data_IF_819438257004
#
_entry.id   IF_819438257004
#
_cell.length_a   1.000
_cell.length_b   1.000
_cell.length_c   1.000
_cell.angle_alpha   90.00
_cell.angle_beta   90.00
_cell.angle_gamma   90.00
#
_symmetry.space_group_name_H-M   'P 1'
#
loop_
_entity.id
_entity.type
_entity.pdbx_description
1 polymer ?
#
# COMPACT_ATOMS: atom_id res chain seq x y z
N UNK A 1 9.78 5.53 -5.62
CA UNK A 1 10.16 4.42 -5.82
C UNK A 1 9.71 4.85 -7.42
N UNK A 2 10.63 3.87 -8.34
CA UNK A 2 10.58 4.63 -9.73
C UNK A 2 10.43 2.68 -10.36
N UNK A 3 9.42 2.70 -11.02
CA UNK A 3 9.52 1.65 -12.30
C UNK A 3 10.20 2.18 -13.60
N UNK A 4 10.28 1.16 -14.52
CA UNK A 4 10.70 1.37 -15.83
C UNK A 4 9.22 0.47 -16.80
N UNK A 5 7.99 0.77 -16.34
CA UNK A 5 7.18 0.34 -17.08
C UNK A 5 6.57 1.05 -18.11
N UNK A 6 5.77 0.92 -18.87
CA UNK A 6 5.19 1.28 -20.06
C UNK A 6 4.77 3.01 -19.42
N UNK A 7 5.06 3.39 -18.73
CA UNK A 7 4.32 4.28 -17.98
C UNK A 7 2.97 4.93 -18.20
N UNK A 8 2.58 6.29 -17.87
CA UNK A 8 0.95 6.84 -17.58
C UNK A 8 0.65 8.12 -18.11
N UNK A 9 -0.04 8.13 -19.57
CA UNK A 9 0.01 9.36 -20.24
C UNK A 9 -0.66 10.92 -19.73
N UNK A 10 -0.54 11.98 -19.53
CA UNK A 10 -0.76 13.16 -18.49
C UNK A 10 -2.30 13.07 -18.32
N UNK A 11 -2.78 12.92 -19.39
CA UNK A 11 -4.51 13.02 -19.05
C UNK A 11 -4.89 11.80 -17.78
N UNK A 12 -4.54 10.97 -17.90
CA UNK A 12 -4.42 9.74 -16.62
C UNK A 12 -3.66 10.09 -15.64
N UNK A 13 -3.04 11.18 -15.33
CA UNK A 13 -2.28 10.90 -14.18
C UNK A 13 -3.11 11.30 -12.98
N UNK A 14 -3.75 12.15 -13.13
CA UNK A 14 -5.08 12.36 -11.71
C UNK A 14 -5.45 10.92 -11.66
N UNK A 15 -6.37 10.71 -12.71
CA UNK A 15 -7.54 9.48 -12.50
C UNK A 15 -6.09 8.46 -12.07
N UNK A 16 -5.43 7.82 -11.82
CA UNK A 16 -5.02 6.80 -11.38
C UNK A 16 -5.04 6.51 -10.35
N UNK A 17 -5.21 7.60 -8.96
CA UNK A 17 -5.43 7.34 -7.97
C UNK A 17 -7.24 7.69 -7.40
N UNK A 18 -8.12 7.48 -8.19
CA UNK A 18 -9.27 7.61 -8.17
C UNK A 18 -9.79 6.17 -7.93
N UNK A 19 -10.84 6.25 -7.34
CA UNK A 19 -11.75 4.95 -6.74
C UNK A 19 -12.24 4.17 -7.85
N UNK A 20 -11.91 2.53 -7.91
CA UNK A 20 -12.13 1.85 -9.42
C UNK A 20 -13.50 1.90 -9.47
N UNK A 21 -13.24 2.01 -11.11
CA UNK A 21 -14.51 2.45 -12.23
C UNK A 21 -14.23 1.36 -13.08
N UNK A 22 -15.06 1.08 -13.56
CA UNK A 22 -15.46 -0.16 -14.62
C UNK A 22 -14.59 -0.01 -16.17
N UNK A 23 -14.00 1.02 -16.21
CA UNK A 23 -12.85 1.42 -17.33
C UNK A 23 -11.11 1.00 -16.92
N UNK A 24 -10.88 0.56 -15.32
CA UNK A 24 -9.83 0.21 -15.39
C UNK A 24 -9.55 -1.59 -15.13
N UNK A 25 -10.45 -1.98 -15.61
CA UNK A 25 -10.68 -3.26 -16.39
C UNK A 25 -9.65 -3.59 -17.09
N UNK A 26 -9.14 -3.10 -18.15
CA UNK A 26 -8.65 -3.34 -19.40
C UNK A 26 -7.04 -3.29 -18.91
N UNK A 27 -6.59 -3.10 -18.02
CA UNK A 27 -4.97 -2.90 -17.96
C UNK A 27 -4.92 -3.86 -16.71
N UNK A 28 -6.04 -3.80 -15.83
CA UNK A 28 -6.23 -4.85 -14.61
C UNK A 28 -5.75 -6.41 -15.31
N UNK A 29 -6.64 -6.52 -16.49
CA UNK A 29 -6.49 -7.80 -17.74
C UNK A 29 -5.36 -8.32 -18.13
N UNK A 30 -4.35 -6.96 -18.72
CA UNK A 30 -3.32 -6.73 -19.30
C UNK A 30 -2.40 -7.54 -18.27
N UNK A 31 -2.22 -6.42 -16.85
CA UNK A 31 -1.63 -6.20 -16.35
C UNK A 31 -1.53 -7.38 -14.66
N UNK A 32 -2.67 -7.72 -14.66
CA UNK A 32 -2.85 -9.25 -13.66
C UNK A 32 -3.04 -7.90 -11.94
N UNK A 33 -3.23 -6.54 -11.93
CA UNK A 33 -3.49 -6.17 -11.02
C UNK A 33 -4.67 -5.10 -10.65
N UNK A 34 -4.73 -6.12 -9.01
CA UNK A 34 -6.09 -5.44 -8.65
C UNK A 34 -6.44 -3.65 -8.73
N UNK A 35 -5.25 -2.97 -9.03
CA UNK A 35 -5.29 -1.62 -8.87
C UNK A 35 -5.64 -0.94 -7.61
N UNK A 36 -6.01 -1.17 -6.54
CA UNK A 36 -6.36 -0.97 -5.00
C UNK A 36 -4.80 -0.49 -4.45
N UNK A 37 -3.95 -1.23 -4.71
CA UNK A 37 -2.67 -0.37 -3.57
C UNK A 37 -2.60 1.32 -4.20
N UNK A 38 -2.56 1.64 -5.17
CA UNK A 38 -2.56 3.22 -5.31
C UNK A 38 -3.53 4.18 -4.53
N UNK A 39 -4.51 3.28 -4.56
CA UNK A 39 -6.08 3.89 -3.44
C UNK A 39 -5.71 3.78 -1.96
N UNK A 40 -5.11 2.59 -1.69
CA UNK A 40 -4.88 2.52 -0.74
C UNK A 40 -3.58 3.88 0.23
N UNK A 41 -2.54 3.76 -0.45
CA UNK A 41 -1.46 4.64 -0.46
C UNK A 41 -1.73 5.76 -0.11
N UNK A 42 -2.44 6.39 -1.05
CA UNK A 42 -3.11 7.73 -1.64
C UNK A 42 -3.73 7.94 -0.02
N UNK A 43 -4.67 6.94 0.48
CA UNK A 43 -5.55 7.13 1.67
C UNK A 43 -4.65 6.86 3.12
N UNK A 44 -4.14 6.32 3.30
CA UNK A 44 -2.57 6.03 4.01
C UNK A 44 -1.95 7.33 4.01
N UNK A 45 -1.42 7.81 3.26
CA UNK A 45 -0.84 9.18 3.15
C UNK A 45 -1.28 10.32 3.77
N UNK A 46 -2.63 10.19 3.23
CA UNK A 46 -3.54 11.20 3.60
C UNK A 46 -3.63 11.37 5.30
N UNK A 47 -3.94 10.09 5.55
CA UNK A 47 -4.19 10.45 7.02
C UNK A 47 -3.15 10.39 8.13
N UNK A 48 -1.82 10.49 7.56
CA UNK A 48 -0.79 10.91 7.98
C UNK A 48 -0.16 12.44 7.18
N UNK A 49 -0.84 13.02 7.33
CA UNK A 49 -0.96 14.58 6.79
C UNK A 49 -0.10 14.62 5.82
N UNK A 50 0.32 13.90 4.87
CA UNK A 50 1.27 13.93 3.53
C UNK A 50 0.78 13.88 2.51
N UNK A 51 1.49 13.53 1.36
CA UNK A 51 1.50 14.37 0.40
C UNK A 51 1.66 13.35 -0.78
N UNK A 52 1.26 12.56 -1.53
CA UNK A 52 2.14 11.79 -2.46
C UNK A 52 1.97 12.53 -4.07
N UNK A 53 3.18 12.40 -4.62
CA UNK A 53 3.35 12.91 -5.93
C UNK A 53 3.77 11.79 -7.07
N UNK A 54 3.36 12.11 -8.03
CA UNK A 54 3.41 10.79 -9.62
C UNK A 54 3.84 11.65 -10.52
N UNK A 55 5.31 11.50 -11.11
CA UNK A 55 5.41 11.72 -12.59
C UNK A 55 5.90 10.17 -13.55
N UNK A 56 5.51 10.55 -14.42
CA UNK A 56 5.52 9.25 -15.86
C UNK A 56 5.42 10.27 -17.34
N UNK A 57 6.31 9.22 -17.53
CA UNK A 57 6.27 9.51 -19.30
C UNK A 57 6.09 8.08 -19.52
N UNK A 58 5.47 8.16 -20.63
CA UNK A 58 5.02 7.25 -21.39
C UNK A 58 6.41 6.29 -22.19
N UNK A 59 6.60 5.29 -21.94
CA UNK A 59 7.55 4.34 -22.34
C UNK A 59 8.94 4.24 -21.88
N UNK A 60 8.79 5.31 -20.77
CA UNK A 60 9.83 5.30 -20.17
C UNK A 60 9.78 4.53 -18.00
N UNK A 61 8.33 4.76 -17.73
CA UNK A 61 8.42 4.53 -16.87
C UNK A 61 7.63 5.69 -16.09
N UNK A 62 7.25 5.56 -14.53
CA UNK A 62 6.86 5.67 -13.34
C UNK A 62 7.48 6.24 -12.40
N UNK A 63 7.52 7.35 -11.42
CA UNK A 63 8.30 7.59 -10.22
C UNK A 63 7.60 8.36 -9.69
N UNK A 64 7.17 7.48 -8.11
CA UNK A 64 5.93 7.90 -6.93
C UNK A 64 6.68 8.29 -5.94
N UNK A 65 6.76 9.59 -5.56
CA UNK A 65 7.07 10.04 -4.52
C UNK A 65 6.17 10.83 -2.96
N UNK A 66 6.33 10.62 -2.20
CA UNK A 66 5.39 10.82 -0.62
C UNK A 66 6.23 11.41 0.19
N UNK A 67 5.46 12.65 1.24
CA UNK A 67 6.08 13.28 2.14
C UNK A 67 4.67 12.67 2.58
N UNK A 68 5.20 12.05 4.07
CA UNK A 68 4.68 12.02 5.58
C UNK A 68 4.33 13.52 6.32
N UNK A 69 3.80 14.15 6.81
CA UNK A 69 3.59 14.87 7.68
C UNK A 69 3.26 14.75 8.95
N UNK A 70 3.62 14.21 10.00
CA UNK A 70 3.74 13.88 11.40
C UNK A 70 4.95 13.51 12.20
N UNK A 71 4.63 13.89 13.48
CA UNK A 71 5.52 14.48 14.26
C UNK A 71 6.49 13.29 14.98
N UNK A 72 7.57 13.13 14.74
CA UNK A 72 8.06 11.98 15.69
C UNK A 72 8.04 12.06 16.89
N UNK A 73 7.42 11.14 17.71
CA UNK A 73 7.46 10.97 19.29
C UNK A 73 9.01 10.85 19.89
N UNK A 74 9.06 12.33 21.15
CA UNK A 74 10.13 12.18 21.72
C UNK A 74 10.20 10.69 22.62
N UNK A 75 8.73 10.50 23.35
CA UNK A 75 8.85 9.47 24.13
C UNK A 75 9.43 8.09 23.42
N UNK A 76 10.29 7.06 24.51
CA UNK A 76 10.72 5.98 24.33
C UNK A 76 9.25 5.16 23.66
N UNK A 77 9.71 4.10 23.03
CA UNK A 77 8.74 3.38 22.63
C UNK A 77 8.68 2.42 24.25
N UNK A 78 7.35 2.33 24.64
CA UNK A 78 7.25 1.40 26.10
C UNK A 78 7.34 0.10 25.47
N UNK A 79 7.91 -0.72 25.55
CA UNK A 79 7.95 -2.21 25.26
C UNK A 79 6.00 -2.51 26.17
N UNK A 80 4.91 -2.30 25.39
CA UNK A 80 4.47 -3.19 25.72
C UNK A 80 4.57 -4.89 25.90
N UNK A 81 4.94 -5.19 27.47
CA UNK A 81 4.95 -7.10 28.00
C UNK A 81 4.01 -7.13 27.56
N UNK A 82 3.67 -7.76 26.24
CA UNK A 82 2.33 -8.69 26.32
C UNK A 82 2.48 -10.28 26.71
N UNK A 83 1.40 -10.30 27.73
CA UNK A 83 1.81 -11.68 28.36
C UNK A 83 2.32 -12.86 27.13
N UNK A 84 3.55 -13.27 27.89
CA UNK A 84 3.49 -14.28 26.75
C UNK A 84 2.84 -15.51 26.84
N UNK A 85 1.81 -15.48 25.96
CA UNK A 85 0.56 -16.80 26.13
C UNK A 85 1.22 -17.83 26.18
N UNK A 86 0.83 -17.98 27.58
CA UNK A 86 1.43 -19.75 28.18
C UNK A 86 0.63 -20.71 27.62
N UNK A 87 1.36 -20.94 26.37
CA UNK A 87 0.35 -22.05 25.42
C UNK A 87 0.70 -23.19 25.97
N UNK A 88 -0.52 -23.59 26.87
CA UNK A 88 -0.16 -25.36 26.66
C UNK A 88 -0.19 -26.36 26.06
N UNK A 89 1.34 -26.70 26.34
CA UNK A 89 1.58 -28.08 24.80
C UNK A 89 0.81 -28.93 25.14
N UNK A 90 -0.56 -29.62 25.99
CA UNK A 90 -1.05 -30.33 25.67
C UNK A 90 -2.27 -29.98 25.12
N UNK A 91 -2.62 -28.77 24.68
CA UNK A 91 -3.72 -28.08 23.88
C UNK A 91 -3.39 -28.28 22.32
N UNK A 92 -2.04 -28.20 21.62
CA UNK A 92 -1.88 -28.53 20.85
C UNK A 92 -1.69 -29.95 20.01
N UNK A 93 -1.48 -30.78 21.00
CA UNK A 93 -1.26 -32.43 19.97
C UNK A 93 -2.96 -32.94 19.69
N UNK A 94 -4.16 -32.44 20.50
CA UNK A 94 -5.00 -33.05 20.64
C UNK A 94 -5.63 -32.49 19.35
N UNK A 95 -5.56 -31.87 18.40
CA UNK A 95 -6.35 -31.07 17.43
C UNK A 95 -5.53 -31.52 15.86
N UNK A 96 -4.94 -32.64 16.05
CA UNK A 96 -4.53 -33.02 14.88
C UNK A 96 -4.72 -34.62 14.57
N UNK A 97 -5.65 -35.38 15.32
CA UNK A 97 -6.19 -36.57 15.72
C UNK A 97 -8.04 -36.48 15.06
N UNK A 98 -7.76 -36.14 14.06
CA UNK A 98 -9.66 -37.26 13.19
C UNK A 98 -9.02 -37.52 11.89
#
# INVERSE_FOLDING_TARGET
MTDTGIGIPEDKLASVFDNFSQSSIEVNRKYGVTGLGLIIIKKLIKILGGQIKLKSTVGEGSTFSFLPDFKISEQPLQEETKPKANYDSKLLYKKYFW
#
